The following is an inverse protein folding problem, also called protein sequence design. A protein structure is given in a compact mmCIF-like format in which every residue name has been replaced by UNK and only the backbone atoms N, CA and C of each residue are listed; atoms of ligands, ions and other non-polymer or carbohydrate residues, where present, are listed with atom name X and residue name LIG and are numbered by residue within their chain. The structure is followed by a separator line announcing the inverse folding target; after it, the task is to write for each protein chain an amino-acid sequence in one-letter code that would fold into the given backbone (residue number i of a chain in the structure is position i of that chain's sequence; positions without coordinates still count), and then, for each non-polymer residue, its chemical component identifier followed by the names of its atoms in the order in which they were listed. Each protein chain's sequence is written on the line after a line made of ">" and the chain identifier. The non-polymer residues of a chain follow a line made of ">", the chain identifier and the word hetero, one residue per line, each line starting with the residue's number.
data_IF_079640718617
#
_entry.id   IF_079640718617
#
_cell.length_a   1.000
_cell.length_b   1.000
_cell.length_c   1.000
_cell.angle_alpha   90.00
_cell.angle_beta   90.00
_cell.angle_gamma   90.00
#
_symmetry.space_group_name_H-M   'P 1'
#
loop_
_entity.id
_entity.type
_entity.pdbx_description
1 polymer ?
2 non-polymer ?
3 non-polymer ?
4 water ?
#
# COMPACT_ATOMS: atom_id res chain seq x y z
N UNK A 5 -2.74 -7.82 14.17
CA UNK A 5 -3.60 -8.88 13.54
C UNK A 5 -5.03 -8.76 14.07
N UNK A 6 -5.71 -9.88 14.32
CA UNK A 6 -7.06 -9.96 14.94
C UNK A 6 -7.72 -11.31 14.64
N UNK A 7 -8.70 -11.35 13.72
CA UNK A 7 -9.35 -12.59 13.21
C UNK A 7 -8.34 -13.41 12.39
N UNK A 8 -8.73 -14.62 12.01
CA UNK A 8 -7.88 -15.52 11.18
C UNK A 8 -7.55 -14.84 9.85
N UNK A 9 -8.56 -14.27 9.18
CA UNK A 9 -8.34 -13.55 7.89
C UNK A 9 -7.45 -12.33 8.13
N UNK A 10 -7.62 -11.62 9.24
CA UNK A 10 -6.79 -10.43 9.52
C UNK A 10 -5.34 -10.86 9.86
N UNK A 11 -5.14 -12.05 10.42
CA UNK A 11 -3.75 -12.56 10.62
C UNK A 11 -3.11 -12.82 9.26
N UNK A 12 -3.85 -13.38 8.29
CA UNK A 12 -3.34 -13.54 6.90
C UNK A 12 -2.96 -12.17 6.34
N UNK A 13 -3.82 -11.16 6.52
CA UNK A 13 -3.55 -9.77 6.07
C UNK A 13 -2.28 -9.25 6.75
N UNK A 14 -2.14 -9.46 8.06
CA UNK A 14 -0.94 -9.01 8.80
C UNK A 14 0.31 -9.71 8.23
N UNK A 15 0.23 -11.00 7.90
CA UNK A 15 1.34 -11.73 7.27
C UNK A 15 1.74 -11.07 5.96
N UNK A 16 0.76 -10.77 5.11
CA UNK A 16 1.00 -10.08 3.81
C UNK A 16 1.72 -8.75 4.09
N UNK A 17 1.20 -7.96 5.03
CA UNK A 17 1.77 -6.63 5.38
C UNK A 17 3.24 -6.79 5.77
N UNK A 18 3.55 -7.74 6.66
CA UNK A 18 4.95 -8.02 7.06
C UNK A 18 5.79 -8.34 5.82
N UNK A 19 5.26 -9.13 4.90
CA UNK A 19 6.02 -9.51 3.68
C UNK A 19 6.25 -8.25 2.84
N UNK A 20 5.24 -7.41 2.66
CA UNK A 20 5.40 -6.20 1.81
C UNK A 20 6.46 -5.28 2.40
N UNK A 21 6.65 -5.32 3.73
CA UNK A 21 7.62 -4.45 4.45
C UNK A 21 9.00 -5.13 4.57
N UNK A 22 9.15 -6.38 4.11
CA UNK A 22 10.35 -7.22 4.34
C UNK A 22 11.46 -6.89 3.33
N UNK A 23 12.71 -7.25 3.66
CA UNK A 23 13.88 -6.98 2.79
C UNK A 23 13.67 -7.63 1.41
N UNK A 24 12.95 -8.75 1.37
CA UNK A 24 12.61 -9.52 0.15
C UNK A 24 12.15 -8.57 -0.97
N UNK A 25 11.30 -7.59 -0.64
CA UNK A 25 10.61 -6.74 -1.63
C UNK A 25 11.10 -5.28 -1.57
N UNK A 26 12.14 -4.97 -0.80
CA UNK A 26 12.57 -3.58 -0.52
C UNK A 26 12.97 -2.83 -1.80
N UNK A 27 13.45 -3.53 -2.83
CA UNK A 27 13.94 -2.88 -4.06
C UNK A 27 12.81 -2.10 -4.75
N UNK A 28 11.56 -2.56 -4.62
CA UNK A 28 10.38 -1.92 -5.27
C UNK A 28 9.33 -1.48 -4.24
N UNK A 29 9.42 -1.88 -2.97
CA UNK A 29 8.40 -1.51 -1.96
C UNK A 29 8.71 -0.15 -1.33
N UNK A 30 9.97 0.31 -1.36
CA UNK A 30 10.42 1.45 -0.53
C UNK A 30 9.60 2.72 -0.79
N UNK A 31 9.12 3.04 -2.01
CA UNK A 31 8.33 4.26 -2.20
C UNK A 31 7.02 4.25 -1.41
N UNK A 32 6.58 3.08 -0.95
CA UNK A 32 5.25 2.88 -0.30
C UNK A 32 5.39 2.74 1.22
N UNK A 33 6.60 2.87 1.76
CA UNK A 33 6.86 2.65 3.21
C UNK A 33 6.23 3.75 4.06
N UNK A 34 6.24 4.99 3.57
CA UNK A 34 5.83 6.17 4.36
C UNK A 34 4.94 7.06 3.51
N UNK A 35 4.14 7.97 4.12
CA UNK A 35 3.31 8.88 3.35
C UNK A 35 4.18 9.65 2.34
N UNK A 36 3.65 9.85 1.14
CA UNK A 36 4.28 10.73 0.11
C UNK A 36 4.47 12.10 0.75
N UNK A 37 5.72 12.58 0.78
CA UNK A 37 6.03 13.96 1.24
C UNK A 37 6.01 14.84 -0.01
N UNK A 38 4.83 15.33 -0.38
CA UNK A 38 4.59 16.04 -1.65
C UNK A 38 5.51 17.25 -1.75
N UNK A 39 5.58 18.05 -0.69
CA UNK A 39 6.42 19.28 -0.61
C UNK A 39 7.90 18.92 -0.83
N UNK A 40 8.39 17.88 -0.16
CA UNK A 40 9.80 17.42 -0.25
C UNK A 40 10.12 16.98 -1.68
N UNK A 41 9.16 16.37 -2.39
CA UNK A 41 9.38 15.81 -3.76
C UNK A 41 9.01 16.83 -4.84
N UNK A 42 8.56 18.02 -4.45
CA UNK A 42 8.18 19.12 -5.37
C UNK A 42 6.85 18.87 -6.07
N UNK A 43 6.00 17.99 -5.50
CA UNK A 43 4.74 17.53 -6.13
C UNK A 43 3.60 18.41 -5.57
N UNK A 44 3.57 19.68 -5.97
CA UNK A 44 2.68 20.70 -5.34
C UNK A 44 1.22 20.53 -5.76
N UNK A 45 0.94 19.59 -6.67
CA UNK A 45 -0.43 19.26 -7.13
C UNK A 45 -0.88 17.92 -6.51
N UNK A 46 -0.02 17.24 -5.76
CA UNK A 46 -0.30 15.86 -5.27
C UNK A 46 -1.63 15.82 -4.50
N UNK A 47 -1.80 16.72 -3.54
CA UNK A 47 -2.98 16.70 -2.63
C UNK A 47 -4.22 17.29 -3.30
N UNK A 48 -4.09 17.91 -4.48
CA UNK A 48 -5.23 18.33 -5.31
C UNK A 48 -5.76 17.12 -6.10
N UNK A 49 -4.87 16.21 -6.46
CA UNK A 49 -5.20 15.03 -7.33
C UNK A 49 -5.54 13.82 -6.46
N UNK A 50 -4.81 13.63 -5.36
CA UNK A 50 -4.98 12.47 -4.44
C UNK A 50 -5.71 12.97 -3.18
N UNK A 51 -7.00 12.61 -3.06
CA UNK A 51 -7.89 13.08 -1.97
C UNK A 51 -7.71 12.19 -0.72
N UNK A 52 -7.23 10.96 -0.89
CA UNK A 52 -7.07 10.00 0.23
C UNK A 52 -5.70 9.33 0.14
N UNK A 53 -4.63 10.00 0.59
CA UNK A 53 -3.30 9.39 0.59
C UNK A 53 -3.30 8.10 1.43
N UNK A 54 -2.49 7.14 1.03
CA UNK A 54 -2.35 5.88 1.80
C UNK A 54 -0.96 5.31 1.54
N UNK A 55 -0.40 4.64 2.55
CA UNK A 55 0.97 4.09 2.49
C UNK A 55 1.04 2.95 3.51
N UNK A 56 2.09 2.14 3.43
CA UNK A 56 2.18 0.92 4.26
C UNK A 56 2.37 1.26 5.74
N UNK A 57 2.98 2.38 6.11
CA UNK A 57 3.13 2.75 7.55
C UNK A 57 1.74 3.03 8.13
N UNK A 58 0.86 3.67 7.36
CA UNK A 58 -0.53 3.96 7.77
C UNK A 58 -1.31 2.66 7.90
N UNK A 59 -1.15 1.73 6.95
CA UNK A 59 -1.82 0.40 7.02
C UNK A 59 -1.33 -0.31 8.29
N UNK A 60 -0.04 -0.25 8.58
CA UNK A 60 0.55 -0.92 9.75
C UNK A 60 -0.03 -0.32 11.03
N UNK A 61 -0.09 1.01 11.13
CA UNK A 61 -0.66 1.68 12.32
C UNK A 61 -2.13 1.25 12.49
N UNK A 62 -2.89 1.20 11.40
CA UNK A 62 -4.33 0.83 11.47
C UNK A 62 -4.45 -0.63 11.90
N UNK A 63 -3.58 -1.51 11.40
CA UNK A 63 -3.57 -2.96 11.81
C UNK A 63 -3.23 -3.05 13.30
N UNK A 64 -2.19 -2.34 13.76
CA UNK A 64 -1.73 -2.41 15.18
C UNK A 64 -2.83 -1.87 16.12
N UNK A 65 -3.60 -0.89 15.66
CA UNK A 65 -4.68 -0.22 16.44
C UNK A 65 -5.99 -1.00 16.33
N UNK A 66 -6.02 -2.12 15.61
CA UNK A 66 -7.23 -2.96 15.36
C UNK A 66 -8.31 -2.10 14.71
N UNK A 67 -7.91 -1.20 13.82
CA UNK A 67 -8.83 -0.33 13.04
C UNK A 67 -9.59 -1.21 12.04
N UNK A 68 -8.90 -2.10 11.33
CA UNK A 68 -9.55 -2.95 10.30
C UNK A 68 -10.43 -3.99 10.98
N UNK A 69 -11.69 -4.06 10.56
CA UNK A 69 -12.66 -5.03 11.14
C UNK A 69 -12.65 -6.31 10.29
N UNK A 70 -12.19 -6.24 9.05
CA UNK A 70 -12.17 -7.43 8.16
C UNK A 70 -11.08 -7.28 7.09
N UNK A 71 -10.79 -8.37 6.40
CA UNK A 71 -9.73 -8.43 5.35
C UNK A 71 -10.05 -7.44 4.21
N UNK A 72 -11.33 -7.30 3.86
CA UNK A 72 -11.81 -6.44 2.76
C UNK A 72 -11.39 -4.98 3.05
N UNK A 73 -11.52 -4.54 4.30
CA UNK A 73 -11.19 -3.15 4.69
C UNK A 73 -9.68 -2.93 4.54
N UNK A 74 -8.88 -3.90 4.98
CA UNK A 74 -7.41 -3.87 4.84
C UNK A 74 -7.04 -3.80 3.35
N UNK A 75 -7.61 -4.68 2.54
CA UNK A 75 -7.29 -4.77 1.10
C UNK A 75 -7.64 -3.44 0.42
N UNK A 76 -8.74 -2.81 0.81
CA UNK A 76 -9.19 -1.54 0.20
C UNK A 76 -8.11 -0.47 0.42
N UNK A 77 -7.47 -0.42 1.59
CA UNK A 77 -6.39 0.56 1.87
C UNK A 77 -5.15 0.23 1.02
N UNK A 78 -4.75 -1.04 0.96
CA UNK A 78 -3.57 -1.43 0.16
C UNK A 78 -3.83 -1.06 -1.31
N UNK A 79 -5.02 -1.35 -1.82
CA UNK A 79 -5.33 -1.04 -3.24
C UNK A 79 -5.45 0.47 -3.45
N UNK A 80 -5.96 1.21 -2.47
CA UNK A 80 -6.04 2.69 -2.55
C UNK A 80 -4.63 3.25 -2.76
N UNK A 81 -3.67 2.74 -1.99
CA UNK A 81 -2.24 3.16 -2.09
C UNK A 81 -1.76 2.96 -3.54
N UNK A 82 -2.02 1.80 -4.15
CA UNK A 82 -1.59 1.52 -5.54
C UNK A 82 -2.35 2.43 -6.51
N UNK A 83 -3.66 2.56 -6.34
CA UNK A 83 -4.53 3.40 -7.21
C UNK A 83 -4.02 4.83 -7.21
N UNK A 84 -3.66 5.37 -6.05
CA UNK A 84 -3.13 6.75 -5.94
C UNK A 84 -1.89 6.86 -6.83
N UNK A 85 -1.00 5.87 -6.77
CA UNK A 85 0.23 5.84 -7.58
C UNK A 85 -0.13 5.87 -9.08
N UNK A 86 -1.08 5.04 -9.50
CA UNK A 86 -1.51 4.92 -10.92
C UNK A 86 -2.23 6.20 -11.36
N UNK A 87 -2.93 6.89 -10.45
CA UNK A 87 -3.67 8.13 -10.77
C UNK A 87 -2.70 9.29 -10.97
N UNK A 88 -1.74 9.46 -10.08
CA UNK A 88 -0.88 10.65 -10.05
C UNK A 88 0.23 10.58 -11.11
N UNK A 89 0.83 9.40 -11.28
CA UNK A 89 2.12 9.25 -12.02
C UNK A 89 1.88 8.87 -13.47
N UNK A 90 2.72 9.37 -14.41
CA UNK A 90 2.68 8.88 -15.78
C UNK A 90 3.03 7.39 -15.76
N UNK A 91 2.39 6.57 -16.63
CA UNK A 91 2.52 5.12 -16.55
C UNK A 91 3.93 4.56 -16.83
N UNK A 92 4.85 5.40 -17.34
CA UNK A 92 6.24 5.02 -17.68
C UNK A 92 7.21 5.44 -16.58
N UNK A 93 6.75 6.05 -15.48
CA UNK A 93 7.61 6.43 -14.33
C UNK A 93 8.03 5.16 -13.58
N UNK A 94 9.26 5.12 -13.07
CA UNK A 94 9.79 3.93 -12.34
C UNK A 94 8.87 3.57 -11.16
N UNK A 95 8.27 4.55 -10.49
CA UNK A 95 7.43 4.27 -9.29
C UNK A 95 6.22 3.44 -9.70
N UNK A 96 5.71 3.61 -10.92
CA UNK A 96 4.53 2.83 -11.42
C UNK A 96 4.96 1.38 -11.64
N UNK A 97 6.14 1.14 -12.23
CA UNK A 97 6.69 -0.22 -12.40
C UNK A 97 6.82 -0.89 -11.03
N UNK A 98 7.28 -0.13 -10.04
CA UNK A 98 7.47 -0.65 -8.66
C UNK A 98 6.11 -0.97 -8.04
N UNK A 99 5.11 -0.10 -8.21
CA UNK A 99 3.74 -0.32 -7.72
C UNK A 99 3.17 -1.62 -8.32
N UNK A 100 3.31 -1.80 -9.64
CA UNK A 100 2.81 -3.00 -10.36
C UNK A 100 3.41 -4.25 -9.74
N UNK A 101 4.73 -4.24 -9.51
CA UNK A 101 5.46 -5.41 -8.92
C UNK A 101 4.96 -5.68 -7.51
N UNK A 102 4.85 -4.65 -6.66
CA UNK A 102 4.40 -4.88 -5.27
C UNK A 102 2.93 -5.30 -5.26
N UNK A 103 2.10 -4.75 -6.17
CA UNK A 103 0.67 -5.14 -6.21
C UNK A 103 0.56 -6.61 -6.64
N UNK A 104 1.43 -7.07 -7.54
CA UNK A 104 1.44 -8.50 -7.95
C UNK A 104 1.72 -9.36 -6.71
N UNK A 105 2.71 -8.99 -5.90
CA UNK A 105 3.02 -9.74 -4.64
C UNK A 105 1.76 -9.76 -3.78
N UNK A 106 1.15 -8.60 -3.58
CA UNK A 106 -0.04 -8.43 -2.74
C UNK A 106 -1.19 -9.32 -3.25
N UNK A 107 -1.56 -9.17 -4.52
CA UNK A 107 -2.79 -9.80 -5.07
C UNK A 107 -2.63 -11.32 -5.04
N UNK A 108 -1.46 -11.86 -5.40
CA UNK A 108 -1.29 -13.33 -5.44
C UNK A 108 -1.39 -13.89 -4.02
N UNK A 109 -0.82 -13.21 -3.02
CA UNK A 109 -0.89 -13.75 -1.64
C UNK A 109 -2.27 -13.48 -1.03
N UNK A 110 -2.90 -12.32 -1.33
CA UNK A 110 -4.25 -12.01 -0.82
C UNK A 110 -5.24 -13.10 -1.31
N UNK A 111 -5.04 -13.59 -2.54
CA UNK A 111 -5.90 -14.62 -3.17
C UNK A 111 -5.82 -15.93 -2.38
N UNK A 112 -4.74 -16.14 -1.61
CA UNK A 112 -4.53 -17.37 -0.79
C UNK A 112 -5.16 -17.21 0.60
N UNK A 113 -6.09 -16.26 0.76
CA UNK A 113 -6.86 -16.03 2.02
C UNK A 113 -7.47 -17.33 2.49
N UNK A 114 -7.28 -17.74 3.76
CA UNK A 114 -7.99 -18.90 4.30
C UNK A 114 -9.49 -18.60 4.41
N UNK A 115 -10.33 -19.56 4.01
CA UNK A 115 -11.82 -19.46 4.04
C UNK A 115 -12.32 -19.90 5.42
X LIG B 1 7.35 8.72 -5.59
X LIG B 1 7.13 10.68 -7.58
X LIG B 1 8.37 10.33 -7.05
X LIG B 1 8.45 9.36 -6.07
X LIG B 1 9.76 8.93 -5.49
X LIG B 1 10.40 7.88 -6.37
X LIG B 1 10.46 5.65 -7.22
X LIG B 1 11.45 8.21 -7.23
X LIG B 1 5.95 12.61 -10.62
X LIG B 1 4.71 12.56 -11.47
X LIG B 1 8.05 12.53 -8.76
X LIG B 1 7.11 11.73 -8.64
X LIG B 1 6.05 11.74 -9.47
X LIG B 1 4.16 13.86 -12.06
X LIG B 1 6.02 11.99 -11.98
X LIG B 1 5.99 10.04 -7.09
X LIG B 1 6.15 9.06 -6.10
X LIG B 1 4.95 8.31 -5.59
X LIG B 1 3.85 8.43 -6.12
X LIG B 1 5.18 7.52 -4.54
X LIG B 1 4.19 6.59 -4.05
X LIG B 1 11.99 7.26 -8.07
X LIG B 1 11.50 5.97 -8.08
X LIG B 1 9.92 6.59 -6.37
X LIG C 1 -2.51 -7.89 -10.35
X LIG C 1 -1.75 -6.81 -9.86
X LIG C 1 -1.68 -9.09 -10.62
X LIG C 1 -0.58 -8.83 -11.48
X LIG D 1 -11.80 3.82 8.85
X LIG D 1 -10.47 3.54 9.23
X LIG D 1 -12.65 4.30 9.96
X LIG D 1 -12.47 3.56 11.15
X LIG E 1 -0.86 11.16 -14.99
X LIG E 1 -0.20 11.33 -16.24
X LIG E 1 -1.67 9.91 -14.92
X LIG E 1 -1.58 9.09 -16.07
#
# INVERSE_FOLDING_TARGET
>A
GSMGKLSEQLKHCNGILKELLSKKHAAYAWPFYKPVDASALGLHDYHDIIKHPMDLSTVKRKMENRDYRDAQEFAADVRLMFSNCYKYNPPDHDVVAMARKLQDVFEFRYAKMPD
>B hetero
1 UL5 N1 C4 C5 C6 C7 C8 C10 C13 C15 C17 O1 C14 N2 C18 C16 C3 C2 C1 O N C C12 C11 C9
>C hetero
1 EDO C1 O1 C2 O2
>D hetero
1 EDO C1 O1 C2 O2
>E hetero
1 EDO C1 O1 C2 O2
#
